data_IF_681587308826
#
_entry.id   IF_681587308826
#
_cell.length_a   1.000
_cell.length_b   1.000
_cell.length_c   1.000
_cell.angle_alpha   90.00
_cell.angle_beta   90.00
_cell.angle_gamma   90.00
#
_symmetry.space_group_name_H-M   'P 1'
#
loop_
_entity.id
_entity.type
_entity.pdbx_description
1 polymer ?
#
# COMPACT_ATOMS: atom_id res chain seq x y z
N UNK A 1 8.17 -2.23 -1.62
CA UNK A 1 7.92 -1.55 -0.36
C UNK A 1 8.46 -2.04 0.63
N UNK A 2 9.53 -1.20 0.88
CA UNK A 2 10.13 -1.59 2.62
C UNK A 2 9.72 -1.55 3.62
N UNK A 3 10.10 -2.10 5.03
CA UNK A 3 9.53 -1.64 5.88
C UNK A 3 9.69 -0.27 6.68
N UNK A 4 8.51 0.62 7.18
CA UNK A 4 9.03 1.82 7.64
C UNK A 4 8.52 2.93 6.19
N UNK A 5 8.18 2.32 5.05
CA UNK A 5 7.73 3.35 4.45
C UNK A 5 6.64 3.97 4.21
N UNK A 6 6.24 5.06 4.13
CA UNK A 6 4.89 5.76 4.17
C UNK A 6 4.77 5.39 2.49
N UNK A 7 3.23 5.27 2.69
CA UNK A 7 2.75 4.95 1.35
C UNK A 7 1.13 5.61 0.89
N UNK A 8 0.57 5.89 -0.48
CA UNK A 8 -0.70 6.08 -0.39
C UNK A 8 -1.12 4.64 -1.22
N UNK A 9 -2.13 4.40 -0.75
CA UNK A 9 -3.30 3.11 -1.15
C UNK A 9 -4.36 4.26 -1.76
N UNK A 10 -4.81 2.97 -2.36
CA UNK A 10 -6.32 3.14 -3.27
C UNK A 10 -7.27 2.03 -3.19
N UNK A 11 -7.93 1.67 -2.89
CA UNK A 11 -9.32 1.04 -2.40
C UNK A 11 -9.42 0.28 -4.05
N UNK A 12 -9.66 -1.15 -3.97
CA UNK A 12 -10.02 -2.04 -5.04
C UNK A 12 -10.50 -2.96 -4.79
N UNK A 13 -10.98 -4.04 -5.96
CA UNK A 13 -11.92 -5.08 -5.36
C UNK A 13 -11.16 -6.19 -4.80
N UNK A 14 -11.66 -7.26 -3.78
CA UNK A 14 -11.52 -7.59 -2.78
C UNK A 14 -10.09 -8.59 -3.43
N UNK A 15 -8.80 -8.21 -3.31
CA UNK A 15 -7.90 -9.47 -3.52
C UNK A 15 -7.24 -10.56 -2.80
N UNK A 16 -7.76 -10.66 -1.33
CA UNK A 16 -7.93 -11.94 -0.77
C UNK A 16 -9.10 -11.62 0.45
N UNK A 17 -8.99 -12.68 0.59
CA UNK A 17 -9.95 -12.57 2.22
C UNK A 17 -10.53 -11.60 3.19
N UNK A 18 -9.09 -10.53 3.12
CA UNK A 18 -8.67 -9.55 4.02
C UNK A 18 -8.32 -8.09 3.42
N UNK A 19 -7.78 -8.08 1.92
CA UNK A 19 -6.83 -7.07 1.46
C UNK A 19 -7.83 -6.66 0.29
N UNK A 20 -7.89 -5.62 0.54
CA UNK A 20 -9.09 -4.41 -0.47
C UNK A 20 -8.21 -3.31 -1.06
N UNK A 21 -7.32 -3.31 -0.81
CA UNK A 21 -5.86 -1.89 -0.92
C UNK A 21 -5.33 -2.21 -2.09
N UNK A 22 -4.62 -1.98 -2.79
CA UNK A 22 -3.00 -1.39 -3.40
C UNK A 22 -2.58 -0.64 -3.27
N UNK A 23 -1.26 -0.87 -2.86
CA UNK A 23 -0.13 0.59 -3.04
C UNK A 23 0.27 0.94 -4.64
N UNK A 24 -0.27 2.44 -4.22
CA UNK A 24 -0.49 3.49 -5.64
C UNK A 24 1.12 4.09 -5.35
N UNK A 25 1.57 4.75 -4.79
CA UNK A 25 3.01 5.21 -4.91
C UNK A 25 3.26 5.05 -3.39
N UNK A 26 4.79 5.76 -3.28
CA UNK A 26 5.72 5.35 -1.93
C UNK A 26 5.97 6.75 -2.01
N UNK A 27 5.16 7.56 -1.25
CA UNK A 27 5.36 8.63 -1.01
C UNK A 27 6.88 9.30 -0.06
N UNK A 28 7.29 8.58 1.21
CA UNK A 28 8.28 8.53 1.86
C UNK A 28 9.23 7.25 1.76
N UNK A 29 10.26 6.85 1.17
CA UNK A 29 11.20 5.58 2.15
C UNK A 29 11.50 5.71 3.23
N UNK A 30 11.81 4.68 3.90
CA UNK A 30 12.47 4.34 5.08
C UNK A 30 13.84 5.03 4.54
N UNK A 31 14.81 5.50 5.80
CA UNK A 31 16.29 5.65 5.96
C UNK A 31 17.09 3.89 6.03
#
# INVERSE_FOLDING_TARGET
>A
CGIGDRVLVMETRPLSKDKRWRVVEIIEKAK
#
